data_IF_081835281479
#
_entry.id   IF_081835281479
#
_cell.length_a   1.000
_cell.length_b   1.000
_cell.length_c   1.000
_cell.angle_alpha   90.00
_cell.angle_beta   90.00
_cell.angle_gamma   90.00
#
_symmetry.space_group_name_H-M   'P 1'
#
loop_
_entity.id
_entity.type
_entity.pdbx_description
1 polymer ?
#
# COMPACT_ATOMS: atom_id res chain seq x y z
N UNK A 1 -20.56 -5.59 4.25
CA UNK A 1 -19.25 -5.70 4.46
C UNK A 1 -18.90 -6.26 3.07
N UNK A 2 -17.83 -5.11 3.15
CA UNK A 2 -16.75 -5.34 2.15
C UNK A 2 -15.70 -7.07 2.29
N UNK A 3 -16.14 -7.93 1.34
CA UNK A 3 -15.28 -9.16 2.13
C UNK A 3 -13.37 -8.74 1.65
N UNK A 4 -13.86 -8.52 0.26
CA UNK A 4 -12.08 -8.22 -0.68
C UNK A 4 -11.43 -7.29 0.20
N UNK A 5 -12.17 -5.95 0.67
CA UNK A 5 -11.11 -4.77 1.38
C UNK A 5 -10.89 -5.86 2.89
N UNK A 6 -11.18 -6.12 3.42
CA UNK A 6 -11.11 -7.33 4.38
C UNK A 6 -10.18 -7.65 4.77
N UNK A 7 -10.16 -9.12 3.43
CA UNK A 7 -9.48 -10.05 3.42
C UNK A 7 -7.67 -8.89 2.69
N UNK A 8 -7.67 -7.82 1.79
CA UNK A 8 -6.59 -7.33 1.70
C UNK A 8 -6.13 -6.48 2.66
N UNK A 9 -6.78 -6.48 3.89
CA UNK A 9 -6.24 -5.89 4.76
C UNK A 9 -5.59 -6.45 6.20
N UNK A 10 -6.24 -8.09 6.28
CA UNK A 10 -5.46 -9.19 6.90
C UNK A 10 -4.29 -9.51 6.62
N UNK A 11 -4.38 -9.74 4.97
CA UNK A 11 -2.89 -9.64 4.13
C UNK A 11 -1.84 -8.52 4.67
N UNK A 12 -2.09 -7.29 4.31
CA UNK A 12 -1.20 -6.58 4.43
C UNK A 12 -0.93 -5.78 5.25
N UNK A 13 -1.80 -6.19 6.29
CA UNK A 13 -1.33 -5.48 7.64
C UNK A 13 0.20 -5.64 8.02
N UNK A 14 0.98 -6.56 8.02
CA UNK A 14 1.97 -6.53 8.22
C UNK A 14 3.31 -5.62 7.57
N UNK A 15 2.63 -5.52 5.74
CA UNK A 15 3.31 -4.86 4.93
C UNK A 15 3.39 -3.34 5.56
N UNK A 16 1.90 -2.40 5.75
CA UNK A 16 1.50 -1.46 6.07
C UNK A 16 2.05 -1.47 7.44
N UNK A 17 2.22 -1.70 8.40
CA UNK A 17 2.93 -1.70 9.30
C UNK A 17 4.73 -1.22 9.31
N UNK A 18 5.22 -2.53 8.16
CA UNK A 18 6.78 -2.26 8.20
C UNK A 18 6.99 -0.93 7.44
N UNK A 19 5.82 -0.76 5.98
CA UNK A 19 6.23 0.32 5.77
C UNK A 19 6.20 1.74 6.39
N UNK A 20 5.53 1.64 7.35
CA UNK A 20 5.23 2.99 8.37
C UNK A 20 6.30 3.20 9.50
N UNK A 21 6.72 1.60 10.00
CA UNK A 21 7.96 1.90 10.71
C UNK A 21 9.20 2.38 9.90
N UNK A 22 9.53 1.93 8.25
CA UNK A 22 10.33 2.43 7.63
C UNK A 22 10.35 3.87 6.93
N UNK A 23 9.47 4.59 7.50
CA UNK A 23 8.94 6.03 7.76
C UNK A 23 9.52 6.93 8.77
N UNK A 24 9.72 6.09 10.09
CA UNK A 24 9.65 6.58 11.29
C UNK A 24 11.23 7.25 11.24
N UNK A 25 11.46 8.76 12.19
CA UNK A 25 12.55 9.34 12.34
C UNK A 25 12.92 8.12 13.00
N UNK A 26 14.41 7.91 12.93
CA UNK A 26 15.35 6.84 13.89
C UNK A 26 15.11 5.47 13.25
N UNK A 27 14.28 5.08 12.09
CA UNK A 27 13.82 4.05 11.60
C UNK A 27 13.96 3.85 10.34
N UNK A 28 14.43 5.18 9.67
CA UNK A 28 14.02 5.55 8.41
C UNK A 28 15.28 4.18 7.21
N UNK A 29 14.35 3.50 6.62
CA UNK A 29 15.14 2.35 5.48
C UNK A 29 14.64 2.83 4.35
N UNK A 30 15.49 3.04 3.34
CA UNK A 30 15.22 3.27 1.85
C UNK A 30 14.43 2.27 1.35
N UNK A 31 15.31 0.82 1.54
CA UNK A 31 15.79 -0.68 1.22
C UNK A 31 13.85 -1.12 1.27
N UNK A 32 13.91 -0.88 2.91
CA UNK A 32 12.70 -1.37 3.14
C UNK A 32 11.07 -1.13 2.72
N UNK A 33 11.51 0.60 2.38
CA UNK A 33 10.14 1.32 2.15
C UNK A 33 10.05 0.42 1.12
N UNK A 34 10.67 0.32 -0.88
CA UNK A 34 10.49 0.16 -1.73
C UNK A 34 10.19 -1.11 -1.73
N UNK A 35 10.90 -2.14 -0.66
CA UNK A 35 10.28 -3.42 -0.88
C UNK A 35 9.21 -3.80 -0.33
N UNK A 36 8.40 -2.95 0.85
CA UNK A 36 7.07 -2.81 1.05
C UNK A 36 5.99 -2.45 -0.06
N UNK A 37 6.49 -1.40 -0.76
CA UNK A 37 5.59 -0.81 -1.64
C UNK A 37 5.54 -1.60 -2.73
N UNK A 38 6.52 -2.16 -3.62
CA UNK A 38 6.95 -3.27 -4.40
C UNK A 38 5.55 -4.32 -3.88
N UNK A 39 5.73 -4.86 -2.67
CA UNK A 39 4.75 -6.16 -2.13
C UNK A 39 3.83 -5.64 -2.29
N UNK A 40 2.99 -4.73 -1.57
CA UNK A 40 1.33 -4.18 -1.66
C UNK A 40 0.89 -3.48 -3.03
N UNK A 41 1.81 -3.24 -4.12
CA UNK A 41 1.82 -2.79 -5.51
C UNK A 41 1.30 -3.90 -6.16
N UNK A 42 2.16 -5.00 -6.23
CA UNK A 42 1.99 -6.23 -6.68
C UNK A 42 0.86 -7.12 -6.35
N UNK A 43 0.35 -7.07 -5.01
CA UNK A 43 -0.75 -7.72 -3.92
C UNK A 43 -1.89 -7.62 -4.81
N UNK A 44 -1.73 -6.09 -4.79
CA UNK A 44 -3.47 -5.92 -5.93
C UNK A 44 -3.55 -5.83 -7.48
N UNK A 45 -2.68 -6.46 -8.00
CA UNK A 45 -2.20 -6.59 -9.04
C UNK A 45 -2.66 -8.29 -9.29
N UNK A 46 -2.25 -8.83 -9.01
CA UNK A 46 -1.67 -10.75 -8.49
C UNK A 46 -3.71 -11.04 -8.09
N UNK A 47 -4.18 -10.30 -6.98
CA UNK A 47 -5.39 -10.24 -6.92
C UNK A 47 -6.87 -9.98 -7.94
N UNK A 48 -6.52 -8.98 -8.83
CA UNK A 48 -7.43 -8.72 -9.85
C UNK A 48 -7.19 -9.95 -11.03
N UNK A 49 -6.10 -10.34 -11.29
CA UNK A 49 -5.68 -11.18 -12.45
C UNK A 49 -5.61 -12.20 -12.03
N UNK A 50 -6.12 -12.95 -11.15
CA UNK A 50 -6.17 -14.22 -10.48
C UNK A 50 -4.56 -15.01 -10.64
N UNK A 51 -3.58 -13.98 -10.25
CA UNK A 51 -2.27 -15.29 -10.20
C UNK A 51 -1.54 -14.85 -9.01
N UNK A 52 -0.41 -15.58 -9.07
CA UNK A 52 0.81 -15.68 -7.99
C UNK A 52 1.64 -13.95 -7.71
N UNK A 53 1.35 -13.32 -6.73
CA UNK A 53 2.59 -12.37 -6.84
C UNK A 53 4.23 -12.32 -7.88
N UNK A 54 4.86 -13.69 -7.87
CA UNK A 54 6.00 -13.46 -8.27
C UNK A 54 5.57 -13.36 -9.69
N UNK A 55 4.16 -13.74 -10.33
CA UNK A 55 4.07 -13.61 -11.71
C UNK A 55 3.56 -12.11 -12.16
N UNK A 56 3.46 -11.59 -11.41
CA UNK A 56 3.04 -9.69 -11.69
C UNK A 56 4.05 -9.00 -12.47
N UNK A 57 4.86 -9.16 -12.11
CA UNK A 57 6.08 -8.25 -12.61
C UNK A 57 6.52 -8.55 -14.17
N UNK A 58 6.40 -9.79 -14.40
CA UNK A 58 6.56 -10.62 -15.18
C UNK A 58 5.81 -10.61 -16.71
N UNK A 59 4.22 -10.86 -15.92
CA UNK A 59 3.07 -10.68 -16.70
C UNK A 59 2.39 -10.12 -16.78
N UNK A 60 2.40 -8.42 -15.84
CA UNK A 60 1.71 -7.72 -15.65
C UNK A 60 2.00 -6.62 -14.81
N UNK A 61 3.64 -6.32 -16.04
CA UNK A 61 4.25 -5.09 -15.53
C UNK A 61 3.99 -3.65 -15.70
N UNK A 62 2.56 -4.08 -16.99
CA UNK A 62 2.14 -2.16 -16.72
C UNK A 62 1.21 -2.12 -15.86
N UNK A 63 0.24 -2.53 -15.42
CA UNK A 63 -0.37 -3.09 -14.63
C UNK A 63 0.04 -2.50 -13.07
N UNK A 64 1.13 -3.31 -12.79
CA UNK A 64 2.09 -3.13 -11.87
C UNK A 64 2.54 -1.42 -11.93
N UNK A 65 3.29 -1.15 -12.85
CA UNK A 65 3.71 0.17 -13.14
C UNK A 65 1.93 1.55 -12.66
N UNK A 66 1.28 1.20 -12.90
CA UNK A 66 0.14 1.81 -12.76
C UNK A 66 -0.29 2.18 -11.26
N UNK A 67 -0.90 0.80 -10.53
CA UNK A 67 -0.81 0.46 -9.05
C UNK A 67 0.48 1.42 -8.28
N UNK A 68 1.50 1.06 -8.44
CA UNK A 68 2.74 1.55 -8.06
C UNK A 68 2.80 3.01 -8.37
N UNK A 69 2.55 3.43 -9.41
CA UNK A 69 2.56 5.02 -9.44
C UNK A 69 1.73 5.76 -9.11
N UNK A 70 0.77 5.02 -9.06
CA UNK A 70 -0.75 5.94 -8.49
C UNK A 70 -0.82 5.71 -7.14
N UNK A 71 -0.17 5.04 -6.12
CA UNK A 71 -0.35 4.85 -4.63
C UNK A 71 1.45 5.57 -4.17
N UNK A 72 1.73 6.29 -5.42
CA UNK A 72 2.89 7.25 -5.12
C UNK A 72 2.23 8.45 -4.39
N UNK A 73 1.24 8.78 -4.54
CA UNK A 73 0.70 9.67 -4.41
C UNK A 73 0.38 9.87 -2.94
N UNK A 74 0.14 8.82 -2.38
CA UNK A 74 0.25 8.78 -0.66
C UNK A 74 1.47 8.58 0.24
N UNK A 75 2.42 7.41 -0.89
CA UNK A 75 3.41 7.50 -0.15
C UNK A 75 4.75 8.88 -0.28
N UNK A 76 4.38 9.42 -0.99
CA UNK A 76 5.46 10.44 -0.85
C UNK A 76 4.55 11.92 -0.29
N UNK A 77 3.78 11.70 0.52
CA UNK A 77 3.03 12.87 0.95
C UNK A 77 2.19 11.78 2.38
N UNK A 78 2.91 10.79 3.16
CA UNK A 78 2.71 11.04 4.22
C UNK A 78 1.84 11.79 5.20
N UNK A 79 2.97 12.85 5.56
CA UNK A 79 2.05 13.72 6.49
C UNK A 79 1.04 14.45 6.19
N UNK A 80 0.40 14.33 4.49
CA UNK A 80 -0.06 15.71 4.57
C UNK A 80 -1.77 14.73 4.53
N UNK A 81 -1.56 13.18 3.31
CA UNK A 81 -2.22 11.95 3.09
C UNK A 81 -2.85 11.58 4.89
N UNK A 82 -2.38 11.19 5.66
CA UNK A 82 -2.66 10.48 6.67
C UNK A 82 -2.08 11.35 8.16
N UNK A 83 -1.28 12.42 8.16
CA UNK A 83 -0.87 13.09 9.09
C UNK A 83 -0.15 12.05 9.60
N UNK A 84 1.14 11.58 8.86
CA UNK A 84 2.19 10.66 9.68
C UNK A 84 3.14 11.73 10.03
N UNK A 85 4.00 11.87 11.32
CA UNK A 85 4.71 12.89 11.94
C UNK A 85 5.97 12.84 11.07
N UNK A 86 6.30 14.20 11.23
CA UNK A 86 7.95 14.11 10.72
C UNK A 86 8.89 13.52 11.43
N UNK A 87 8.28 14.12 12.77
CA UNK A 87 9.37 13.90 13.97
C UNK A 87 8.67 13.17 15.18
N UNK A 88 8.93 12.02 15.87
CA UNK A 88 8.31 11.80 17.19
C UNK A 88 8.02 10.11 17.14
N UNK A 89 7.35 9.92 17.56
CA UNK A 89 6.82 8.83 17.24
C UNK A 89 5.85 8.23 17.07
N UNK A 90 5.29 7.62 15.71
CA UNK A 90 3.97 7.27 14.59
C UNK A 90 3.16 6.72 15.96
N UNK A 91 2.33 6.95 16.12
CA UNK A 91 1.01 6.28 16.47
C UNK A 91 0.58 5.24 15.34
N UNK A 92 0.65 4.05 15.71
CA UNK A 92 0.86 3.01 14.64
C UNK A 92 -0.49 2.84 14.27
N UNK A 93 -1.36 2.51 15.90
CA UNK A 93 -2.86 1.83 15.74
C UNK A 93 -3.66 2.85 15.08
N UNK A 94 -3.64 4.23 14.87
CA UNK A 94 -4.33 4.90 14.35
C UNK A 94 -3.68 5.32 12.61
N UNK A 95 -2.49 5.24 12.62
CA UNK A 95 -2.14 5.56 11.21
C UNK A 95 -2.20 4.31 9.92
N UNK A 96 -2.05 3.03 10.69
CA UNK A 96 -2.14 1.74 10.02
C UNK A 96 -3.47 2.07 8.86
N UNK A 97 -4.69 1.91 9.48
CA UNK A 97 -5.86 1.60 9.00
C UNK A 97 -6.10 3.02 7.95
N UNK A 98 -5.17 4.27 7.95
CA UNK A 98 -5.98 5.20 7.35
C UNK A 98 -4.93 5.16 5.83
N UNK A 99 -3.47 4.59 6.18
CA UNK A 99 -2.36 4.31 4.87
C UNK A 99 -3.28 3.21 4.62
N UNK A 100 -3.97 1.97 4.88
CA UNK A 100 -4.32 0.72 4.39
C UNK A 100 -5.69 1.46 3.11
N UNK A 101 -6.48 2.08 4.24
CA UNK A 101 -7.86 2.93 3.35
C UNK A 101 -7.48 3.56 2.13
N UNK A 102 -6.44 4.22 2.67
CA UNK A 102 -6.17 5.61 1.07
C UNK A 102 -5.18 4.45 0.50
N UNK A 103 -4.67 3.50 0.63
CA UNK A 103 -3.55 3.10 -0.50
C UNK A 103 -4.65 2.09 -1.42
N UNK A 104 -5.92 1.19 -0.53
CA UNK A 104 -6.45 0.78 -0.80
C UNK A 104 -7.48 1.49 -2.16
N UNK A 105 -7.92 2.37 -1.97
CA UNK A 105 -8.59 3.49 -2.95
C UNK A 105 -7.78 3.68 -3.98
N UNK A 106 -6.63 3.89 -3.87
CA UNK A 106 -5.17 4.45 -4.71
C UNK A 106 -5.67 3.28 -5.66
N UNK A 107 -5.29 2.39 -5.53
CA UNK A 107 -4.98 0.64 -5.93
C UNK A 107 -6.32 0.56 -6.51
N UNK A 108 -7.51 0.50 -6.20
CA UNK A 108 -8.32 0.32 -7.20
C UNK A 108 -8.54 0.87 -8.23
N UNK A 109 -8.65 2.17 -7.81
CA UNK A 109 -8.64 3.32 -8.93
C UNK A 109 -7.85 3.13 -10.13
N UNK A 110 -6.38 2.55 -9.55
CA UNK A 110 -5.38 2.23 -10.62
C UNK A 110 -5.70 1.00 -11.29
N UNK A 111 -6.12 0.08 -11.00
CA UNK A 111 -6.88 -1.22 -11.34
C UNK A 111 -8.12 -0.88 -12.66
N UNK A 112 -8.56 0.62 -12.49
CA UNK A 112 -10.14 0.87 -12.68
C UNK A 112 -11.73 -0.17 -12.54
N UNK A 113 -11.21 -0.34 -10.89
CA UNK A 113 -12.27 -0.85 -10.16
C UNK A 113 -12.85 -0.43 -9.41
N UNK A 114 -13.95 0.38 -9.75
CA UNK A 114 -15.32 1.27 -9.00
C UNK A 114 -15.14 0.63 -7.44
N UNK A 115 -13.93 1.54 -6.19
CA UNK A 115 -14.60 1.26 -5.11
C UNK A 115 -15.82 1.28 -4.34
N UNK A 116 -16.92 -0.06 -4.47
CA UNK A 116 -17.90 0.03 -4.16
C UNK A 116 -18.05 0.67 -2.60
N UNK A 117 -19.34 1.80 -2.20
CA UNK A 117 -19.02 2.95 -1.51
C UNK A 117 -19.76 2.49 -0.15
#
# INVERSE_FOLDING_TARGET
MNYLKQACWLHLNFAVHRYLMSNADGRASGAEKAQRHEEMSAFYVAVFKGVEVEQVRRHYAREYKNVHDKTQELTDNLDIEIGFPLRGTPDYDDLAPKFFERFHALALQAMSVKAEA
#
